data_IF_665361938348
#
_entry.id   IF_665361938348
#
_cell.length_a   1.000
_cell.length_b   1.000
_cell.length_c   1.000
_cell.angle_alpha   90.00
_cell.angle_beta   90.00
_cell.angle_gamma   90.00
#
_symmetry.space_group_name_H-M   'P 1'
#
loop_
_entity.id
_entity.type
_entity.pdbx_description
1 polymer ?
#
# COMPACT_ATOMS: atom_id res chain seq x y z
N UNK A 1 -1.56 6.87 -3.94
CA UNK A 1 -2.69 6.47 -3.69
C UNK A 1 -3.61 5.33 -4.46
N UNK A 2 -2.83 4.17 -4.55
CA UNK A 2 -3.35 3.31 -5.18
C UNK A 2 -3.76 1.87 -4.12
N UNK A 3 -3.16 2.24 -2.91
CA UNK A 3 -2.60 1.06 -1.84
C UNK A 3 -4.87 1.04 -1.43
N UNK A 4 -5.68 1.80 -1.54
CA UNK A 4 -7.21 2.03 -1.53
C UNK A 4 -7.63 1.24 -2.62
N UNK A 5 -7.41 1.10 -3.98
CA UNK A 5 -8.35 1.03 -4.81
C UNK A 5 -8.96 -0.64 -4.61
N UNK A 6 -9.93 -0.48 -5.43
CA UNK A 6 -10.60 -1.94 -5.58
C UNK A 6 -9.21 -3.40 -5.43
N UNK A 7 -9.80 -4.65 -4.51
CA UNK A 7 -9.07 -5.96 -4.53
C UNK A 7 -8.52 -6.20 -5.72
N UNK A 8 -9.96 -6.00 -7.03
CA UNK A 8 -9.26 -6.39 -8.23
C UNK A 8 -8.10 -5.99 -8.78
N UNK A 9 -8.27 -4.94 -8.52
CA UNK A 9 -7.19 -3.80 -9.38
C UNK A 9 -5.70 -4.01 -8.87
N UNK A 10 -5.63 -3.79 -7.45
CA UNK A 10 -4.60 -4.04 -6.77
C UNK A 10 -3.88 -5.15 -7.00
N UNK A 11 -4.57 -6.66 -7.17
CA UNK A 11 -4.28 -7.77 -7.78
C UNK A 11 -3.97 -8.05 -8.90
N UNK A 12 -3.97 -7.48 -9.89
CA UNK A 12 -3.93 -6.95 -11.25
C UNK A 12 -2.80 -6.08 -11.25
N UNK A 13 -2.24 -5.07 -10.53
CA UNK A 13 -1.07 -4.30 -10.51
C UNK A 13 -0.07 -5.72 -9.88
N UNK A 14 -0.10 -5.94 -8.63
CA UNK A 14 0.45 -7.31 -8.00
C UNK A 14 1.35 -8.29 -8.89
N UNK A 15 0.01 -8.78 -9.64
CA UNK A 15 0.92 -9.75 -10.79
C UNK A 15 1.45 -9.09 -11.86
N UNK A 16 1.06 -7.87 -12.43
CA UNK A 16 2.26 -6.67 -13.50
C UNK A 16 3.44 -6.65 -12.31
N UNK A 17 3.62 -6.35 -11.25
CA UNK A 17 4.87 -6.11 -10.61
C UNK A 17 5.65 -7.34 -10.63
N UNK A 18 4.51 -8.68 -10.28
CA UNK A 18 5.65 -10.10 -9.98
C UNK A 18 5.89 -10.67 -11.45
N UNK A 19 5.52 -9.97 -12.34
CA UNK A 19 5.76 -10.30 -14.10
C UNK A 19 6.74 -9.36 -14.27
N UNK A 20 7.15 -8.15 -14.34
CA UNK A 20 8.52 -7.57 -14.41
C UNK A 20 9.40 -8.02 -13.73
N UNK A 21 9.49 -8.55 -12.43
CA UNK A 21 10.51 -8.77 -11.45
C UNK A 21 10.71 -10.12 -12.26
N UNK A 22 10.52 -10.58 -12.63
CA UNK A 22 10.56 -12.33 -13.16
C UNK A 22 11.40 -12.05 -14.65
N UNK A 23 10.59 -10.73 -14.91
CA UNK A 23 11.20 -10.61 -16.45
C UNK A 23 12.96 -10.31 -16.24
N UNK A 24 13.33 -9.35 -15.15
CA UNK A 24 14.67 -8.49 -15.11
C UNK A 24 15.62 -9.29 -14.57
N UNK A 25 14.85 -10.68 -13.55
CA UNK A 25 16.02 -11.30 -12.94
C UNK A 25 16.48 -12.71 -13.77
N UNK A 26 15.42 -12.88 -15.02
CA UNK A 26 15.38 -14.04 -15.73
C UNK A 26 14.39 -15.10 -15.24
N UNK A 27 13.77 -15.27 -13.98
CA UNK A 27 13.29 -16.09 -13.27
C UNK A 27 12.97 -17.46 -13.75
N UNK A 28 13.10 -18.51 -13.17
CA UNK A 28 12.71 -19.75 -13.86
C UNK A 28 11.37 -19.64 -13.19
N UNK A 29 10.14 -20.50 -13.74
CA UNK A 29 8.66 -20.38 -13.20
C UNK A 29 8.53 -20.86 -11.72
N UNK A 30 9.34 -21.95 -11.31
CA UNK A 30 9.05 -22.51 -10.09
C UNK A 30 9.25 -22.14 -9.39
N UNK A 31 10.02 -20.58 -9.75
CA UNK A 31 10.71 -19.47 -7.90
C UNK A 31 9.58 -19.35 -7.95
N UNK A 32 8.88 -19.34 -6.57
CA UNK A 32 8.07 -18.18 -6.38
C UNK A 32 7.56 -17.21 -6.23
N UNK A 33 7.03 -15.91 -5.90
CA UNK A 33 6.74 -14.79 -6.07
C UNK A 33 7.17 -14.31 -4.86
N UNK A 34 7.06 -15.24 -3.65
CA UNK A 34 7.39 -14.89 -2.59
C UNK A 34 8.79 -14.82 -2.80
N UNK A 35 9.48 -15.70 -2.80
CA UNK A 35 10.77 -15.46 -2.88
C UNK A 35 11.63 -14.47 -3.73
N UNK A 36 11.32 -14.27 -4.97
CA UNK A 36 11.60 -13.22 -5.56
C UNK A 36 11.67 -12.04 -4.89
N UNK A 37 10.36 -11.62 -4.32
CA UNK A 37 10.58 -10.65 -3.51
C UNK A 37 11.45 -10.48 -2.25
N UNK A 38 10.97 -11.53 -1.11
CA UNK A 38 12.49 -11.56 -0.38
C UNK A 38 13.86 -11.46 -0.58
N UNK A 39 14.45 -12.35 -1.80
CA UNK A 39 15.31 -12.10 -2.51
C UNK A 39 15.89 -10.70 -2.93
N UNK A 40 15.00 -9.68 -3.51
CA UNK A 40 15.47 -8.75 -4.20
C UNK A 40 15.26 -7.67 -3.14
N UNK A 41 14.74 -8.02 -2.06
CA UNK A 41 13.99 -7.23 -0.93
C UNK A 41 13.22 -5.94 -1.05
N UNK A 42 12.39 -6.36 -2.20
CA UNK A 42 11.20 -5.47 -3.02
C UNK A 42 9.87 -5.37 -2.19
N UNK A 43 9.27 -4.77 -1.18
CA UNK A 43 7.89 -4.94 -1.04
C UNK A 43 6.63 -5.14 -1.86
N UNK A 44 5.75 -5.68 -1.45
CA UNK A 44 4.61 -6.37 -2.45
C UNK A 44 3.79 -5.55 -2.34
N UNK A 45 3.30 -4.47 -3.31
CA UNK A 45 2.17 -3.23 -3.57
C UNK A 45 1.33 -3.37 -2.04
N UNK A 46 0.82 -4.02 -1.09
CA UNK A 46 -0.10 -4.11 0.27
C UNK A 46 1.29 -3.38 0.83
N UNK A 47 2.46 -3.91 1.14
CA UNK A 47 3.82 -3.62 2.23
C UNK A 47 3.51 -2.08 2.01
N UNK A 48 3.97 -1.48 0.81
CA UNK A 48 4.73 -0.24 0.03
C UNK A 48 3.49 0.57 0.12
N UNK A 49 2.15 0.23 0.13
CA UNK A 49 1.28 1.22 0.29
C UNK A 49 0.93 1.43 1.62
N UNK A 50 0.84 0.30 2.77
CA UNK A 50 1.01 0.37 3.93
C UNK A 50 2.32 1.85 4.64
N UNK A 51 3.45 1.53 4.25
CA UNK A 51 4.44 2.42 4.54
C UNK A 51 4.54 3.44 3.64
N UNK A 52 3.81 3.74 2.75
CA UNK A 52 3.75 5.23 2.40
C UNK A 52 2.37 5.90 3.10
N UNK A 53 1.56 5.11 3.59
CA UNK A 53 0.53 5.84 4.08
C UNK A 53 1.04 6.20 5.73
N UNK A 54 2.42 5.01 6.60
CA UNK A 54 2.31 5.44 7.67
C UNK A 54 3.50 6.62 8.08
N UNK A 55 4.22 6.81 6.70
CA UNK A 55 4.83 8.28 6.65
C UNK A 55 4.61 9.24 6.70
N UNK A 56 3.54 9.07 6.07
CA UNK A 56 2.34 10.54 5.20
C UNK A 56 1.64 10.34 7.24
N UNK A 57 1.31 9.75 7.90
CA UNK A 57 0.25 10.05 8.90
C UNK A 57 1.41 9.88 10.04
N UNK A 58 2.81 10.04 10.02
CA UNK A 58 3.92 10.59 11.07
C UNK A 58 3.83 11.88 10.71
N UNK A 59 3.94 12.95 9.97
CA UNK A 59 3.68 13.99 8.74
C UNK A 59 2.94 14.48 9.07
N UNK A 60 1.46 14.54 9.15
CA UNK A 60 -0.17 15.07 9.78
C UNK A 60 0.64 15.39 10.88
N UNK A 61 0.96 14.83 12.25
CA UNK A 61 0.83 14.99 13.34
C UNK A 61 1.88 16.61 13.55
N UNK A 62 2.96 15.93 12.84
CA UNK A 62 4.40 17.01 13.20
C UNK A 62 3.87 18.69 12.36
N UNK A 63 2.87 18.56 11.33
CA UNK A 63 2.52 19.60 10.85
C UNK A 63 2.66 21.00 11.25
N UNK A 64 3.06 22.15 10.62
CA UNK A 64 2.87 23.24 11.50
C UNK A 64 1.53 23.84 11.72
N UNK A 65 0.52 23.15 10.12
CA UNK A 65 -0.65 23.78 9.95
C UNK A 65 -1.50 23.25 10.95
N UNK A 66 -2.54 23.93 11.97
CA UNK A 66 -3.31 22.93 12.78
C UNK A 66 -4.48 22.54 12.01
N UNK A 67 -4.85 23.04 10.89
CA UNK A 67 -5.84 22.51 10.19
C UNK A 67 -5.47 20.59 9.04
N UNK A 68 -4.28 21.09 8.88
CA UNK A 68 -3.55 19.56 8.90
C UNK A 68 -3.16 18.94 9.58
N UNK A 69 -3.16 18.97 10.94
CA UNK A 69 -2.79 18.42 12.36
C UNK A 69 -4.26 17.54 12.45
N UNK A 70 -5.45 18.19 12.18
CA UNK A 70 -6.59 17.89 12.19
C UNK A 70 -6.92 17.18 11.26
N UNK A 71 -6.42 16.59 10.64
CA UNK A 71 -6.54 15.55 9.75
C UNK A 71 -6.34 14.09 10.02
N UNK A 72 -5.14 13.91 11.36
CA UNK A 72 -4.65 13.00 11.89
C UNK A 72 -5.81 12.64 12.95
N UNK A 73 -6.65 13.56 13.20
CA UNK A 73 -7.73 13.01 14.29
C UNK A 73 -9.17 12.52 14.02
N UNK A 74 -9.38 13.21 12.67
CA UNK A 74 -10.63 13.10 12.17
C UNK A 74 -11.17 11.35 12.17
N UNK A 75 -12.51 11.66 13.06
CA UNK A 75 -13.27 10.37 13.44
C UNK A 75 -13.83 10.09 12.31
N UNK A 76 -14.33 8.59 11.83
CA UNK A 76 -14.49 7.90 10.87
C UNK A 76 -15.78 8.81 10.79
N UNK A 77 -15.88 9.92 9.68
CA UNK A 77 -17.54 10.31 8.97
C UNK A 77 -18.52 9.23 8.77
N UNK A 78 -19.57 8.77 8.43
CA UNK A 78 -20.44 8.16 7.95
C UNK A 78 -19.88 7.59 7.00
N UNK A 79 -19.96 6.85 6.17
CA UNK A 79 -19.22 6.32 4.60
C UNK A 79 -20.45 5.92 3.83
N UNK A 80 -20.95 6.75 3.02
CA UNK A 80 -21.80 6.13 2.09
C UNK A 80 -21.60 5.05 1.55
N UNK A 81 -20.23 4.72 0.81
CA UNK A 81 -19.48 3.80 0.24
C UNK A 81 -18.68 2.68 1.19
N UNK A 82 -19.28 1.39 1.33
CA UNK A 82 -17.93 0.11 1.68
C UNK A 82 -16.32 0.47 1.13
N UNK A 83 -16.26 1.63 0.49
CA UNK A 83 -14.80 1.73 0.39
C UNK A 83 -13.85 1.16 1.64
N UNK A 84 -12.50 0.86 1.01
CA UNK A 84 -11.00 0.88 2.19
C UNK A 84 -10.14 2.06 1.83
N UNK A 85 -10.49 2.70 2.91
CA UNK A 85 -9.95 3.85 2.58
C UNK A 85 -7.95 3.57 3.63
N UNK A 86 -7.42 4.55 2.80
CA UNK A 86 -5.97 4.59 3.22
C UNK A 86 -5.69 3.80 4.96
N UNK A 87 -6.13 4.56 5.94
CA UNK A 87 -6.33 4.68 6.84
C UNK A 87 -6.73 3.09 7.09
N UNK A 88 -7.80 2.43 6.73
CA UNK A 88 -8.16 1.32 7.06
C UNK A 88 -7.22 0.17 6.97
N UNK A 89 -6.05 0.19 6.08
CA UNK A 89 -4.97 -0.61 5.66
C UNK A 89 -3.71 -0.71 7.19
N UNK A 90 -4.21 0.43 7.49
CA UNK A 90 -2.98 0.43 9.36
C UNK A 90 -4.13 -0.64 10.09
N UNK A 91 -5.54 -0.93 10.07
CA UNK A 91 -6.00 -2.06 11.18
C UNK A 91 -6.38 -3.13 10.43
N UNK A 92 -5.28 -4.05 10.54
CA UNK A 92 -5.50 -5.55 10.27
C UNK A 92 -4.62 -6.29 10.95
#
# INVERSE_FOLDING_TARGET
LWGSSKPSNTRTLQAFQSICLRLITSSPWYVTNKNLHKDLKLPTLNELAKSHYTKFFSKLHTHYNPLIQKLSSATHAPKRLKRLWPRDLFKA
#
